data_IF_527801356845
#
_entry.id   IF_527801356845
#
_cell.length_a   1.000
_cell.length_b   1.000
_cell.length_c   1.000
_cell.angle_alpha   90.00
_cell.angle_beta   90.00
_cell.angle_gamma   90.00
#
_symmetry.space_group_name_H-M   'P 1'
#
loop_
_entity.id
_entity.type
_entity.pdbx_description
1 polymer ?
#
# COMPACT_ATOMS: atom_id res chain seq x y z
N UNK A 1 10.97 11.32 16.23
CA UNK A 1 9.64 12.74 15.63
C UNK A 1 9.82 12.40 14.12
N UNK A 2 8.37 12.89 13.69
CA UNK A 2 8.69 13.08 12.06
C UNK A 2 9.56 14.19 11.74
N UNK A 3 10.39 14.36 10.67
CA UNK A 3 10.68 15.29 9.62
C UNK A 3 9.75 15.64 8.66
N UNK A 4 9.76 16.73 8.08
CA UNK A 4 9.04 17.57 6.82
C UNK A 4 9.79 18.65 6.60
N UNK A 5 9.68 18.48 4.90
CA UNK A 5 10.20 19.76 4.15
C UNK A 5 9.62 19.99 3.24
N UNK A 6 9.74 21.48 2.54
CA UNK A 6 8.83 21.32 1.06
C UNK A 6 8.38 22.78 0.79
N UNK A 7 8.37 23.06 -0.41
CA UNK A 7 8.66 24.39 -1.05
C UNK A 7 7.08 24.59 -1.47
N UNK A 8 6.28 25.55 -1.16
CA UNK A 8 5.40 25.99 -1.43
C UNK A 8 4.91 27.00 -2.19
N UNK A 9 4.18 27.43 -3.79
CA UNK A 9 4.29 28.48 -4.53
C UNK A 9 2.96 28.42 -5.23
N UNK A 10 2.04 29.79 -4.56
CA UNK A 10 0.56 30.01 -4.98
C UNK A 10 0.97 30.85 -6.48
N UNK A 11 0.34 30.39 -7.34
CA UNK A 11 -0.09 31.28 -8.58
C UNK A 11 -1.36 31.10 -9.31
N UNK A 12 -2.24 32.61 -9.10
CA UNK A 12 -3.70 32.49 -9.32
C UNK A 12 -4.38 31.23 -8.87
N UNK A 13 -4.52 30.41 -9.52
CA UNK A 13 -5.11 29.27 -8.60
C UNK A 13 -4.72 27.93 -8.31
N UNK A 14 -3.44 28.04 -8.51
CA UNK A 14 -2.37 26.81 -8.52
C UNK A 14 -1.65 27.24 -7.50
N UNK A 15 -1.75 25.80 -6.82
CA UNK A 15 -0.72 25.48 -5.73
C UNK A 15 0.55 24.43 -5.99
N UNK A 16 1.09 24.55 -6.13
CA UNK A 16 2.59 23.84 -6.30
C UNK A 16 3.51 23.42 -4.93
N UNK A 17 3.75 22.24 -5.14
CA UNK A 17 4.55 21.99 -4.25
C UNK A 17 6.35 20.91 -5.21
N UNK A 18 6.78 21.81 -4.50
CA UNK A 18 8.59 21.23 -4.88
C UNK A 18 9.30 20.49 -3.98
N UNK A 19 10.16 19.53 -3.78
CA UNK A 19 10.94 19.04 -2.82
C UNK A 19 10.28 18.56 -1.36
N UNK A 20 9.19 18.42 -1.54
CA UNK A 20 8.43 17.86 -0.64
C UNK A 20 9.31 16.40 0.10
N UNK A 21 9.44 16.34 1.22
CA UNK A 21 9.65 15.11 1.88
C UNK A 21 9.25 14.94 3.38
N UNK A 22 8.82 13.90 3.74
CA UNK A 22 8.09 13.46 4.98
C UNK A 22 9.18 12.20 5.24
N UNK A 23 9.97 12.20 6.57
CA UNK A 23 10.66 11.12 7.08
C UNK A 23 10.34 11.02 8.42
N UNK A 24 9.34 9.46 9.05
CA UNK A 24 8.79 9.54 9.61
C UNK A 24 9.78 8.63 10.63
N UNK A 25 11.00 8.33 10.24
CA UNK A 25 11.96 7.34 10.43
C UNK A 25 11.19 5.65 10.19
N UNK A 26 10.01 4.70 10.19
CA UNK A 26 9.94 4.16 9.07
C UNK A 26 10.27 4.12 7.72
N UNK A 27 9.54 5.30 7.50
CA UNK A 27 9.66 5.15 5.76
C UNK A 27 9.90 6.64 5.46
N UNK A 28 10.84 7.04 4.34
CA UNK A 28 10.82 8.44 3.49
C UNK A 28 10.28 8.61 1.86
N UNK A 29 9.53 9.65 2.41
CA UNK A 29 8.15 10.05 1.44
C UNK A 29 8.49 11.60 0.45
N UNK A 30 8.78 11.19 -0.44
CA UNK A 30 9.39 12.80 -1.28
C UNK A 30 7.58 12.62 -2.24
N UNK A 31 7.15 14.05 -2.15
CA UNK A 31 6.41 14.30 -3.26
C UNK A 31 6.41 15.82 -3.94
N UNK A 32 5.96 15.64 -4.77
CA UNK A 32 5.87 16.96 -5.76
C UNK A 32 4.91 16.89 -6.56
N UNK A 33 4.27 18.18 -7.07
CA UNK A 33 3.04 18.01 -7.66
C UNK A 33 2.22 19.47 -7.94
N UNK A 34 0.99 19.42 -8.14
CA UNK A 34 0.13 20.76 -8.70
C UNK A 34 -1.04 20.84 -7.87
N UNK A 35 -2.17 21.65 -7.39
CA UNK A 35 -3.12 21.62 -7.16
C UNK A 35 -3.60 22.75 -8.00
N UNK A 36 -4.48 22.75 -8.82
CA UNK A 36 -5.56 23.46 -9.80
C UNK A 36 -6.90 23.68 -8.98
N UNK A 37 -6.90 24.87 -8.38
CA UNK A 37 -7.93 25.10 -7.69
C UNK A 37 -9.34 25.98 -8.61
N UNK A 38 -9.74 25.41 -9.87
CA UNK A 38 -10.31 26.38 -10.27
C UNK A 38 -12.15 25.72 -10.38
N UNK A 39 -13.29 26.78 -10.35
CA UNK A 39 -14.59 26.43 -10.40
C UNK A 39 -14.70 25.54 -11.44
N UNK A 40 -15.38 24.63 -10.42
CA UNK A 40 -16.16 23.06 -11.35
C UNK A 40 -14.84 22.58 -12.09
N UNK A 41 -13.60 22.95 -11.88
CA UNK A 41 -12.77 22.07 -12.74
C UNK A 41 -11.51 21.67 -11.76
N UNK A 42 -11.37 21.52 -10.90
CA UNK A 42 -10.53 21.20 -9.59
C UNK A 42 -9.77 20.01 -9.99
N UNK A 43 -8.03 20.15 -10.06
CA UNK A 43 -7.37 19.00 -10.37
C UNK A 43 -6.03 18.73 -9.63
N UNK A 44 -5.90 17.76 -9.28
CA UNK A 44 -4.48 17.64 -8.53
C UNK A 44 -3.57 16.36 -9.44
N UNK A 45 -2.59 16.97 -9.12
CA UNK A 45 -1.37 15.92 -9.81
C UNK A 45 -0.39 15.80 -8.73
N UNK A 46 0.18 14.49 -8.49
CA UNK A 46 0.85 14.36 -6.90
C UNK A 46 1.75 13.20 -7.74
N UNK A 47 3.48 12.94 -7.91
CA UNK A 47 4.23 12.44 -7.81
C UNK A 47 5.35 12.08 -6.34
N UNK A 48 5.91 11.42 -6.88
CA UNK A 48 7.40 11.05 -5.75
C UNK A 48 7.68 9.53 -5.65
N UNK A 49 8.46 9.30 -4.39
CA UNK A 49 9.09 8.05 -3.83
C UNK A 49 8.28 8.08 -2.82
N UNK A 50 8.03 6.66 -1.97
CA UNK A 50 8.17 5.79 -0.94
C UNK A 50 8.86 4.89 -0.65
N UNK A 51 9.86 5.24 0.47
CA UNK A 51 10.96 4.06 0.27
C UNK A 51 11.15 3.80 2.27
N UNK A 52 11.29 2.96 2.09
CA UNK A 52 11.85 2.08 3.54
C UNK A 52 12.49 1.00 4.07
N UNK A 53 12.86 0.68 5.11
CA UNK A 53 13.63 -0.53 5.20
C UNK A 53 12.31 -1.81 5.93
N UNK A 54 11.19 -1.65 6.52
CA UNK A 54 10.68 -2.39 7.18
C UNK A 54 9.55 -2.16 6.83
N UNK A 55 8.56 -2.36 5.55
CA UNK A 55 7.15 -2.65 5.18
C UNK A 55 5.72 -2.56 6.15
N UNK A 56 6.16 -3.25 7.03
CA UNK A 56 5.33 -3.84 8.31
C UNK A 56 5.33 -2.79 9.40
N UNK A 57 6.64 -2.33 9.77
CA UNK A 57 6.57 -1.14 10.52
C UNK A 57 6.25 0.27 10.15
N UNK A 58 6.74 0.11 8.67
CA UNK A 58 5.74 1.64 7.81
C UNK A 58 4.21 1.55 8.16
N UNK A 59 3.98 0.57 7.58
CA UNK A 59 2.23 0.11 7.42
C UNK A 59 1.56 0.38 8.25
N UNK A 60 2.04 -0.36 9.85
CA UNK A 60 1.47 0.09 11.09
C UNK A 60 1.19 1.23 11.51
N UNK A 61 2.58 2.17 11.11
CA UNK A 61 2.50 3.44 11.32
C UNK A 61 1.92 3.86 10.50
N UNK A 62 1.29 4.23 9.02
CA UNK A 62 -0.26 4.28 9.23
C UNK A 62 -1.39 3.96 8.81
N UNK A 63 -1.08 2.89 10.11
CA UNK A 63 -2.80 2.21 10.15
C UNK A 63 -3.41 0.70 9.37
N UNK A 64 -2.40 0.87 8.25
CA UNK A 64 -2.39 -0.50 7.70
C UNK A 64 -1.72 -1.45 7.75
N UNK A 65 -2.71 -2.52 7.61
CA UNK A 65 -2.47 -4.27 8.03
C UNK A 65 -1.56 -4.70 6.48
N UNK A 66 -0.70 -5.86 6.81
CA UNK A 66 -0.09 -6.32 5.71
C UNK A 66 0.33 -7.32 6.40
N UNK A 67 0.48 -8.87 5.60
CA UNK A 67 1.00 -9.99 5.65
C UNK A 67 2.64 -10.38 5.44
N UNK A 68 3.07 -8.44 4.86
CA UNK A 68 4.30 -9.05 4.64
C UNK A 68 4.93 -8.50 5.11
N UNK A 69 6.33 -9.32 5.89
CA UNK A 69 6.81 -8.98 7.06
C UNK A 69 8.59 -8.57 6.65
N UNK A 70 9.46 -7.68 7.36
CA UNK A 70 10.72 -7.09 7.49
C UNK A 70 11.27 -6.69 5.32
N UNK A 71 10.43 -6.77 5.03
CA UNK A 71 11.06 -5.97 3.64
C UNK A 71 11.14 -4.72 3.71
N UNK A 72 12.26 -4.31 2.91
CA UNK A 72 12.09 -2.83 2.57
C UNK A 72 11.31 -2.79 0.76
N UNK A 73 11.11 -1.99 1.08
CA UNK A 73 10.25 -0.97 -0.03
C UNK A 73 10.24 -0.05 -0.98
N UNK A 74 10.26 0.45 -2.00
CA UNK A 74 10.58 1.16 -2.81
C UNK A 74 9.25 1.29 -3.77
N UNK A 75 8.70 2.62 -3.52
CA UNK A 75 7.16 2.59 -4.33
C UNK A 75 7.53 4.00 -4.84
N UNK A 76 7.22 4.14 -6.24
CA UNK A 76 6.76 5.42 -6.82
C UNK A 76 5.70 5.33 -7.30
N UNK A 77 5.13 6.54 -7.45
CA UNK A 77 3.62 6.73 -7.49
C UNK A 77 3.58 8.15 -8.88
N UNK A 78 2.68 8.53 -9.64
CA UNK A 78 2.54 9.53 -10.19
C UNK A 78 1.08 9.00 -10.50
N UNK A 79 -0.02 9.80 -9.90
CA UNK A 79 -1.27 10.30 -9.52
C UNK A 79 -1.68 11.64 -9.90
N UNK A 80 -3.36 11.07 -10.40
CA UNK A 80 -4.21 12.77 -10.49
C UNK A 80 -5.25 12.10 -9.98
N UNK A 81 -5.99 12.81 -9.65
CA UNK A 81 -7.63 13.07 -9.76
C UNK A 81 -8.46 14.77 -9.71
N UNK A 82 -9.63 14.69 -9.37
CA UNK A 82 -10.63 15.61 -9.93
C UNK A 82 -11.02 16.35 -8.34
N UNK A 83 -9.82 16.49 -7.58
CA UNK A 83 -10.70 17.04 -6.59
C UNK A 83 -9.33 17.35 -5.61
N UNK A 84 -9.07 17.80 -4.38
CA UNK A 84 -8.57 18.48 -3.75
C UNK A 84 -7.35 17.61 -3.12
N UNK A 85 -5.86 18.04 -2.93
CA UNK A 85 -4.70 16.81 -2.13
C UNK A 85 -5.80 16.12 -1.18
N UNK A 86 -6.07 16.65 0.15
CA UNK A 86 -6.57 16.31 1.20
C UNK A 86 -7.81 15.39 1.03
N UNK A 87 -8.26 15.73 -0.03
CA UNK A 87 -9.95 14.41 -0.41
C UNK A 87 -9.51 13.73 -1.63
N UNK A 88 -8.99 13.30 -1.98
CA UNK A 88 -8.75 12.16 -3.14
C UNK A 88 -10.24 11.76 -3.57
N UNK A 89 -10.66 11.75 -4.62
CA UNK A 89 -11.86 11.19 -5.37
C UNK A 89 -11.48 10.18 -6.12
N UNK A 90 -11.53 8.98 -5.60
CA UNK A 90 -11.45 7.64 -6.20
C UNK A 90 -11.92 7.40 -7.28
N UNK A 91 -13.05 7.87 -7.33
CA UNK A 91 -13.97 7.93 -9.30
C UNK A 91 -13.22 8.58 -10.22
N UNK A 92 -12.35 9.52 -10.01
CA UNK A 92 -11.13 10.12 -10.78
C UNK A 92 -9.92 9.61 -10.40
N UNK A 93 -9.72 9.26 -9.49
CA UNK A 93 -8.31 8.90 -9.51
C UNK A 93 -7.61 7.75 -10.41
N UNK A 94 -6.84 8.12 -11.22
CA UNK A 94 -6.27 7.72 -12.19
C UNK A 94 -4.29 7.92 -11.96
N UNK A 95 -3.40 6.96 -12.52
CA UNK A 95 -2.22 7.12 -12.78
C UNK A 95 -1.30 5.80 -12.49
N UNK A 96 0.25 5.74 -12.09
CA UNK A 96 0.92 4.42 -12.25
C UNK A 96 1.38 4.39 -11.00
N UNK A 97 1.55 3.31 -10.54
CA UNK A 97 1.88 2.87 -9.33
C UNK A 97 3.15 1.90 -9.31
N UNK A 98 4.24 1.77 -9.35
CA UNK A 98 5.45 1.28 -9.23
C UNK A 98 5.97 0.34 -8.08
N UNK A 99 6.03 -0.95 -7.87
CA UNK A 99 6.39 -1.27 -6.55
C UNK A 99 7.36 -2.54 -6.36
N UNK A 100 8.14 -1.93 -5.66
CA UNK A 100 9.48 -3.39 -5.25
C UNK A 100 9.62 -3.14 -3.74
N UNK A 101 9.46 -4.34 -3.60
CA UNK A 101 9.54 -4.79 -2.20
C UNK A 101 10.81 -5.98 -2.24
N UNK A 102 12.19 -5.90 -1.08
CA UNK A 102 12.96 -6.70 -1.01
C UNK A 102 12.87 -7.89 -0.63
N UNK A 103 13.74 -8.59 0.04
CA UNK A 103 13.59 -10.23 0.99
C UNK A 103 12.72 -9.74 2.24
N UNK A 104 11.80 -10.98 2.04
CA UNK A 104 10.54 -10.64 3.33
C UNK A 104 9.97 -12.09 3.60
N UNK A 105 9.02 -12.30 4.35
CA UNK A 105 7.94 -13.40 4.41
C UNK A 105 6.86 -12.73 4.25
N UNK A 106 6.15 -13.81 3.44
CA UNK A 106 4.50 -13.50 3.70
C UNK A 106 4.20 -14.16 5.06
N UNK A 107 4.24 -13.58 6.30
CA UNK A 107 3.39 -14.23 7.37
C UNK A 107 1.74 -15.04 7.03
N UNK A 108 1.87 -16.15 7.20
CA UNK A 108 0.64 -17.01 7.23
C UNK A 108 -0.44 -16.09 8.14
N UNK A 109 -1.36 -15.22 6.92
CA UNK A 109 -2.74 -14.79 7.89
C UNK A 109 -3.08 -16.14 7.39
N UNK A 110 -3.69 -16.99 8.36
CA UNK A 110 -4.25 -17.89 9.02
C UNK A 110 -5.70 -17.51 8.65
N UNK A 111 -6.55 -17.74 7.48
CA UNK A 111 -7.70 -16.85 6.99
C UNK A 111 -8.66 -18.01 7.65
N UNK A 112 -9.24 -17.94 8.30
CA UNK A 112 -10.01 -18.13 9.10
C UNK A 112 -11.58 -19.37 8.94
N UNK A 113 -11.28 -19.15 7.47
CA UNK A 113 -12.57 -19.82 6.76
C UNK A 113 -12.12 -21.07 5.94
N UNK A 114 -10.89 -21.04 5.43
CA UNK A 114 -10.42 -22.46 4.62
C UNK A 114 -10.23 -23.98 5.76
N UNK A 115 -10.08 -23.97 6.91
CA UNK A 115 -10.35 -24.92 8.09
C UNK A 115 -11.83 -25.30 8.57
N UNK A 116 -12.57 -24.59 8.28
CA UNK A 116 -14.25 -24.95 8.90
C UNK A 116 -15.01 -25.65 7.62
N UNK A 117 -14.80 -26.28 6.57
CA UNK A 117 -15.24 -26.65 5.78
C UNK A 117 -15.15 -28.24 6.26
N UNK A 118 -13.32 -28.31 6.11
CA UNK A 118 -13.23 -30.04 6.81
C UNK A 118 -13.83 -30.28 7.96
N UNK A 119 -14.21 -29.68 9.08
CA UNK A 119 -14.85 -30.06 10.11
C UNK A 119 -15.87 -30.92 10.13
N UNK A 120 -16.71 -30.51 9.41
CA UNK A 120 -17.97 -31.70 9.06
C UNK A 120 -18.03 -32.92 8.03
N UNK A 121 -17.15 -33.33 7.58
CA UNK A 121 -17.06 -34.09 6.71
C UNK A 121 -15.98 -35.13 7.57
N UNK A 122 -15.37 -34.71 9.00
CA UNK A 122 -14.15 -35.86 9.67
C UNK A 122 -14.78 -36.13 10.67
N UNK A 123 -15.99 -36.37 10.69
CA UNK A 123 -16.68 -37.09 12.48
C UNK A 123 -16.82 -38.54 11.90
N UNK A 124 -16.40 -38.91 10.87
CA UNK A 124 -16.35 -40.39 10.86
C UNK A 124 -15.30 -41.40 11.07
N UNK A 125 -15.08 -42.08 11.53
CA UNK A 125 -14.01 -42.94 11.57
C UNK A 125 -12.33 -42.31 11.54
N UNK A 126 -11.49 -42.61 12.66
CA UNK A 126 -10.24 -42.77 12.59
C UNK A 126 -9.67 -41.19 11.77
N UNK A 127 -9.18 -40.60 13.06
CA UNK A 127 -7.35 -41.28 13.31
C UNK A 127 -7.19 -40.23 14.39
N UNK A 128 -7.00 -40.16 15.69
CA UNK A 128 -6.23 -39.20 16.94
C UNK A 128 -4.91 -39.39 16.41
N UNK A 129 -3.87 -39.38 15.73
CA UNK A 129 -2.66 -39.59 15.17
C UNK A 129 -2.29 -38.65 13.78
N UNK A 130 -3.05 -39.01 13.18
CA UNK A 130 -2.61 -37.27 11.94
C UNK A 130 -2.64 -36.06 12.86
N UNK A 131 -3.36 -35.55 13.18
CA UNK A 131 -3.90 -34.25 13.77
C UNK A 131 -2.34 -33.42 14.33
N UNK A 132 -1.32 -34.41 14.36
CA UNK A 132 0.14 -34.02 15.78
C UNK A 132 1.20 -33.54 14.46
N UNK A 133 0.73 -34.67 13.43
CA UNK A 133 1.84 -34.37 12.10
C UNK A 133 1.53 -33.52 11.01
N UNK A 134 0.55 -33.06 10.96
CA UNK A 134 0.18 -31.93 9.94
C UNK A 134 0.13 -30.60 10.77
N UNK A 135 0.43 -30.25 11.69
CA UNK A 135 0.41 -29.36 12.16
C UNK A 135 1.94 -28.45 12.32
N UNK A 136 3.10 -29.26 12.57
CA UNK A 136 4.16 -28.71 12.05
C UNK A 136 4.90 -28.70 10.52
N UNK A 137 3.83 -28.25 9.59
CA UNK A 137 4.44 -28.45 7.95
C UNK A 137 3.75 -27.13 7.79
N UNK A 138 2.94 -26.39 7.93
CA UNK A 138 2.48 -25.01 7.76
C UNK A 138 2.87 -23.71 8.58
N UNK A 139 3.84 -23.71 8.91
CA UNK A 139 4.22 -22.83 10.26
C UNK A 139 5.78 -22.01 9.39
N UNK A 140 5.87 -22.53 8.39
CA UNK A 140 7.21 -21.84 8.01
C UNK A 140 6.45 -20.41 6.73
N UNK A 141 6.79 -19.27 7.10
CA UNK A 141 6.30 -18.50 6.35
C UNK A 141 6.63 -18.70 5.21
N UNK A 142 5.73 -17.81 4.18
CA UNK A 142 5.98 -17.52 2.80
C UNK A 142 7.53 -16.64 2.73
N UNK A 143 8.37 -16.89 2.26
CA UNK A 143 9.72 -16.27 2.13
C UNK A 143 9.61 -15.89 0.72
N UNK A 144 10.22 -14.71 0.62
CA UNK A 144 10.30 -14.26 -1.16
C UNK A 144 11.84 -13.33 -0.76
N UNK A 145 12.37 -13.83 -2.34
CA UNK A 145 13.96 -12.49 -2.20
C UNK A 145 13.45 -11.42 -2.98
N UNK A 146 12.10 -10.87 -3.67
CA UNK A 146 11.70 -9.79 -4.15
C UNK A 146 10.32 -9.98 -4.53
N UNK A 147 9.37 -9.12 -4.61
CA UNK A 147 8.28 -8.51 -4.96
C UNK A 147 8.08 -7.44 -5.81
N UNK A 148 7.47 -7.56 -7.46
CA UNK A 148 7.67 -6.03 -8.19
C UNK A 148 6.60 -6.28 -8.64
N UNK A 149 5.74 -4.62 -8.43
CA UNK A 149 4.71 -4.82 -9.39
C UNK A 149 4.32 -3.44 -9.98
N UNK A 150 3.67 -3.28 -11.51
CA UNK A 150 3.35 -2.07 -11.21
C UNK A 150 1.90 -1.92 -11.68
N UNK A 151 1.12 -1.07 -11.16
CA UNK A 151 -0.20 -1.22 -11.41
C UNK A 151 -0.95 0.51 -12.03
N UNK A 152 -1.79 0.23 -12.74
CA UNK A 152 -2.50 1.20 -13.46
C UNK A 152 -3.96 1.15 -12.67
N UNK A 153 -4.07 2.63 -12.24
CA UNK A 153 -5.20 2.96 -11.58
C UNK A 153 -5.77 3.65 -12.59
N UNK A 154 -7.13 3.29 -13.13
CA UNK A 154 -8.42 4.08 -13.75
C UNK A 154 -9.34 4.16 -13.22
N UNK A 155 -9.57 5.21 -13.11
CA UNK A 155 -11.05 5.99 -12.32
C UNK A 155 -12.17 5.47 -13.33
N UNK A 156 -12.99 5.48 -12.56
CA UNK A 156 -14.23 5.30 -13.59
C UNK A 156 -14.40 6.66 -14.19
N UNK A 157 -14.44 6.85 -15.23
CA UNK A 157 -15.26 7.85 -15.74
C UNK A 157 -16.84 8.05 -15.86
N UNK A 158 -17.47 8.71 -14.98
CA UNK A 158 -19.13 8.39 -14.82
C UNK A 158 -19.21 8.78 -16.50
N UNK A 159 -19.49 8.24 -17.23
CA UNK A 159 -20.76 7.76 -18.56
C UNK A 159 -21.64 9.75 -18.08
N UNK A 160 -21.16 10.66 -18.45
CA UNK A 160 -22.74 11.56 -18.43
C UNK A 160 -22.99 11.67 -19.80
#
# INVERSE_FOLDING_TARGET
MAASTGDFAIRGNTLSLTGGLVDTGFGRLTAQGEWVNNPGGQRTSLKGDIKGNKLDAAANFFGISTPLRGSSFDVNYDLHWRAAPWTPDEASLNGILKTRFGKGEIADVSTGHAGQILRLLSFDALLRKLRFDFSDTFSEGFYYDSIRSTAWIKGRCDAH
#
